data_IF_689798248841
#
_entry.id   IF_689798248841
#
_cell.length_a   1.000
_cell.length_b   1.000
_cell.length_c   1.000
_cell.angle_alpha   90.00
_cell.angle_beta   90.00
_cell.angle_gamma   90.00
#
_symmetry.space_group_name_H-M   'P 1'
#
loop_
_entity.id
_entity.type
_entity.pdbx_description
1 polymer ?
#
# COMPACT_ATOMS: atom_id res chain seq x y z
N UNK A 1 -8.84 -2.62 -12.24
CA UNK A 1 -7.55 -3.54 -12.14
C UNK A 1 -6.97 -3.82 -10.64
N UNK A 2 -6.58 -3.09 -10.78
CA UNK A 2 -4.91 -2.64 -9.49
C UNK A 2 -5.82 -2.71 -8.15
N UNK A 3 -6.54 -1.70 -7.96
CA UNK A 3 -7.77 -2.21 -6.73
C UNK A 3 -8.22 -3.58 -6.80
N UNK A 4 -8.72 -4.27 -7.33
CA UNK A 4 -8.86 -5.91 -7.76
C UNK A 4 -7.60 -6.62 -7.25
N UNK A 5 -6.84 -6.82 -8.11
CA UNK A 5 -5.39 -7.24 -8.27
C UNK A 5 -4.66 -7.00 -6.83
N UNK A 6 -4.66 -6.32 -6.19
CA UNK A 6 -4.00 -6.00 -4.75
C UNK A 6 -4.55 -6.27 -3.78
N UNK A 7 -5.91 -6.34 -3.47
CA UNK A 7 -6.94 -6.77 -2.45
C UNK A 7 -6.90 -8.19 -2.57
N UNK A 8 -6.91 -8.80 -4.02
CA UNK A 8 -6.42 -9.95 -4.25
C UNK A 8 -5.71 -10.98 -3.25
N UNK A 9 -4.67 -10.57 -3.76
CA UNK A 9 -3.38 -10.65 -2.76
C UNK A 9 -3.62 -10.80 -1.20
N UNK A 10 -4.32 -10.17 -0.63
CA UNK A 10 -4.39 -9.91 0.51
C UNK A 10 -5.66 -11.16 0.93
N UNK A 11 -6.13 -12.44 -0.12
CA UNK A 11 -6.99 -13.07 -0.01
C UNK A 11 -8.22 -12.64 -0.35
N UNK A 12 -8.91 -11.08 -0.33
CA UNK A 12 -9.99 -11.28 -0.99
C UNK A 12 -10.67 -11.95 -1.85
N UNK A 13 -12.45 -12.08 -1.97
CA UNK A 13 -12.96 -13.33 -2.60
C UNK A 13 -13.70 -12.70 -3.75
N UNK A 14 -13.52 -10.98 -3.84
CA UNK A 14 -14.17 -10.28 -5.05
C UNK A 14 -13.84 -10.77 -6.04
N UNK A 15 -14.34 -10.88 -7.12
CA UNK A 15 -13.94 -11.19 -8.40
C UNK A 15 -13.65 -10.18 -9.32
N UNK A 16 -13.26 -10.02 -10.46
CA UNK A 16 -13.32 -8.44 -11.24
C UNK A 16 -14.86 -7.93 -11.50
N UNK A 17 -15.23 -8.62 -11.69
CA UNK A 17 -17.00 -8.22 -12.29
C UNK A 17 -17.24 -7.46 -11.40
N UNK A 18 -17.24 -7.90 -9.45
CA UNK A 18 -17.76 -7.63 -8.52
C UNK A 18 -17.40 -6.30 -7.95
N UNK A 19 -15.89 -6.48 -8.05
CA UNK A 19 -15.14 -4.81 -7.91
C UNK A 19 -15.29 -4.01 -8.98
N UNK A 20 -15.60 -4.32 -10.16
CA UNK A 20 -15.79 -3.09 -11.33
C UNK A 20 -17.54 -2.74 -10.81
N UNK A 21 -18.23 -3.48 -10.50
CA UNK A 21 -19.53 -3.01 -10.04
C UNK A 21 -19.61 -2.00 -8.84
N UNK A 22 -18.91 -2.85 -8.06
CA UNK A 22 -19.05 -2.02 -6.62
C UNK A 22 -18.10 -0.52 -6.82
N UNK A 23 -17.10 -0.60 -7.69
CA UNK A 23 -16.60 0.84 -7.91
C UNK A 23 -17.08 2.08 -8.98
N UNK A 24 -17.96 1.22 -9.98
CA UNK A 24 -18.40 2.07 -10.98
C UNK A 24 -19.74 2.23 -10.39
N UNK A 25 -20.33 1.49 -9.95
CA UNK A 25 -21.86 1.53 -9.16
C UNK A 25 -22.47 1.37 -8.01
N UNK A 26 -21.44 1.12 -7.20
CA UNK A 26 -21.64 0.90 -5.67
C UNK A 26 -22.49 -0.05 -5.21
N UNK A 27 -22.35 -1.15 -6.50
CA UNK A 27 -23.19 -2.36 -5.71
C UNK A 27 -21.87 -3.70 -5.20
N UNK A 28 -22.39 -3.95 -3.80
CA UNK A 28 -21.57 -4.54 -2.61
C UNK A 28 -22.38 -6.18 -3.23
N UNK A 29 -20.97 -6.63 -3.09
CA UNK A 29 -21.58 -8.58 -4.24
C UNK A 29 -22.08 -9.23 -2.75
N UNK A 30 -23.21 -9.97 -3.27
CA UNK A 30 -23.85 -11.06 -2.29
C UNK A 30 -22.73 -12.04 -1.47
N UNK A 31 -23.20 -11.88 -0.50
CA UNK A 31 -22.27 -12.98 0.44
C UNK A 31 -21.11 -12.89 0.40
N UNK A 32 -20.43 -11.39 0.57
CA UNK A 32 -18.92 -10.69 0.94
C UNK A 32 -18.87 -10.24 2.06
N UNK A 33 -17.91 -10.38 2.44
CA UNK A 33 -17.57 -9.43 3.91
C UNK A 33 -17.66 -8.03 3.90
N UNK A 34 -18.41 -7.22 5.10
CA UNK A 34 -18.00 -5.64 4.73
C UNK A 34 -16.50 -5.24 5.07
N UNK A 35 -15.21 -6.24 5.40
CA UNK A 35 -13.65 -5.37 5.53
C UNK A 35 -13.14 -6.51 4.30
N UNK A 36 -14.13 -6.92 3.41
CA UNK A 36 -13.87 -7.33 1.79
C UNK A 36 -14.11 -5.89 0.66
N UNK A 37 -15.10 -5.54 0.90
CA UNK A 37 -15.98 -4.37 0.35
C UNK A 37 -15.08 -3.21 0.98
N UNK A 38 -14.76 -3.24 2.22
CA UNK A 38 -13.89 -1.74 2.42
C UNK A 38 -12.37 -1.99 2.17
N UNK A 39 -12.03 -2.70 1.72
CA UNK A 39 -10.33 -3.13 1.37
C UNK A 39 -10.49 -2.80 -0.05
N UNK A 40 -11.67 -3.16 -0.55
CA UNK A 40 -11.38 -2.25 -2.19
C UNK A 40 -11.71 -1.08 -2.36
N UNK A 41 -12.60 -0.48 -1.65
CA UNK A 41 -12.87 1.04 -1.98
C UNK A 41 -11.97 1.70 -1.18
N UNK A 42 -10.54 1.06 -0.05
CA UNK A 42 -9.40 2.29 0.45
C UNK A 42 -8.57 1.88 -0.68
N UNK A 43 -8.57 0.74 -1.50
CA UNK A 43 -7.27 0.72 -2.80
C UNK A 43 -7.79 1.41 -3.52
N UNK A 44 -9.06 1.67 -3.71
CA UNK A 44 -9.68 2.81 -5.01
C UNK A 44 -9.00 3.95 -4.55
N UNK A 45 -9.56 4.51 -3.38
CA UNK A 45 -9.48 5.86 -2.96
C UNK A 45 -7.72 5.90 -2.73
N UNK A 46 -7.03 4.90 -2.23
CA UNK A 46 -5.45 5.47 -2.38
C UNK A 46 -4.76 5.44 -3.80
N UNK A 47 -5.59 5.06 -4.54
CA UNK A 47 -5.17 5.15 -6.17
C UNK A 47 -5.31 6.27 -6.96
N UNK A 48 -6.70 6.80 -6.56
CA UNK A 48 -7.04 8.37 -6.60
C UNK A 48 -6.32 9.07 -6.02
N UNK A 49 -5.86 9.42 -4.80
CA UNK A 49 -5.35 10.24 -4.04
C UNK A 49 -3.63 10.32 -5.18
N UNK A 50 -3.22 8.82 -5.21
CA UNK A 50 -1.56 9.22 -6.03
C UNK A 50 -1.76 10.37 -7.73
N UNK A 51 -3.26 9.65 -8.17
CA UNK A 51 -3.41 9.92 -9.49
C UNK A 51 -3.62 11.53 -9.14
N UNK A 52 -4.67 12.09 -8.59
CA UNK A 52 -5.46 13.21 -8.82
C UNK A 52 -4.17 14.48 -7.83
N UNK A 53 -3.44 14.01 -7.19
CA UNK A 53 -2.09 14.51 -6.60
C UNK A 53 -0.65 14.39 -7.14
N UNK A 54 -1.14 13.41 -8.71
CA UNK A 54 0.22 13.40 -9.24
C UNK A 54 1.59 14.54 -8.76
N UNK A 55 1.76 15.68 -8.98
CA UNK A 55 2.37 16.65 -8.94
C UNK A 55 2.79 16.97 -7.70
N UNK A 56 2.15 16.97 -6.77
CA UNK A 56 2.63 16.94 -5.25
C UNK A 56 2.82 16.04 -4.27
N UNK A 57 2.48 14.96 -4.44
CA UNK A 57 2.78 13.53 -4.06
C UNK A 57 4.11 12.71 -4.06
N UNK A 58 5.03 12.91 -3.49
CA UNK A 58 6.59 12.33 -3.77
C UNK A 58 7.06 10.64 -2.91
N UNK A 59 8.04 11.03 -2.86
CA UNK A 59 8.80 9.48 -1.91
C UNK A 59 9.46 10.37 -0.97
N UNK A 60 8.61 10.72 0.08
CA UNK A 60 8.44 11.61 1.55
C UNK A 60 7.18 10.77 2.29
N UNK A 61 7.75 11.45 4.07
CA UNK A 61 7.32 10.25 5.00
C UNK A 61 5.55 10.70 4.51
N UNK A 62 4.94 11.92 4.32
CA UNK A 62 3.69 12.66 4.45
C UNK A 62 2.92 11.95 2.92
N UNK A 63 2.92 11.89 2.52
CA UNK A 63 2.65 11.09 1.65
C UNK A 63 2.53 9.22 1.25
N UNK A 64 3.73 8.80 2.09
CA UNK A 64 3.26 7.40 2.42
C UNK A 64 2.81 7.00 3.93
N UNK A 65 2.34 8.08 4.46
CA UNK A 65 1.95 7.96 5.97
C UNK A 65 0.05 8.22 5.34
N UNK A 66 0.07 8.92 4.58
CA UNK A 66 -1.46 9.10 4.15
C UNK A 66 -1.81 8.10 3.06
N UNK A 67 -0.96 7.82 2.27
CA UNK A 67 -1.26 6.77 1.93
C UNK A 67 -1.71 5.69 2.49
N UNK A 68 -1.01 5.26 3.43
CA UNK A 68 -0.86 4.02 4.44
C UNK A 68 -2.45 4.45 5.65
N UNK A 69 -2.66 5.61 5.82
CA UNK A 69 -4.10 6.15 6.13
C UNK A 69 -5.07 5.87 5.33
N UNK A 70 -5.04 6.33 4.47
CA UNK A 70 -6.47 5.31 3.61
C UNK A 70 -6.84 4.43 3.15
N UNK A 71 -5.06 3.30 2.86
CA UNK A 71 -5.29 2.13 2.58
C UNK A 71 -5.67 1.17 3.95
N UNK A 72 -5.66 1.56 5.22
CA UNK A 72 -5.37 1.33 6.23
C UNK A 72 -7.03 1.43 7.49
N UNK A 73 -7.79 2.24 6.60
CA UNK A 73 -9.05 2.99 7.03
C UNK A 73 -10.45 1.86 7.33
N UNK A 74 -10.34 1.82 8.37
CA UNK A 74 -11.71 1.27 8.95
C UNK A 74 -11.04 -0.19 8.60
N UNK A 75 -9.89 -0.77 8.74
CA UNK A 75 -9.56 -2.00 8.61
C UNK A 75 -8.18 -2.42 9.99
N UNK A 76 -8.33 -1.48 10.92
CA UNK A 76 -7.16 -1.77 11.58
C UNK A 76 -8.03 -1.54 13.25
N UNK A 77 -7.42 -2.96 13.76
CA UNK A 77 -7.73 -2.82 15.51
C UNK A 77 -8.04 -1.64 16.40
N UNK A 78 -6.67 -0.83 16.08
CA UNK A 78 -6.28 0.43 16.44
C UNK A 78 -6.62 1.62 15.39
N UNK A 79 -7.69 2.64 15.29
CA UNK A 79 -8.14 3.37 14.40
C UNK A 79 -6.85 4.49 14.38
N UNK A 80 -6.10 4.89 15.36
CA UNK A 80 -5.05 5.94 15.72
C UNK A 80 -3.73 5.33 15.69
N UNK A 81 -3.77 4.16 14.82
CA UNK A 81 -2.46 3.38 14.06
C UNK A 81 -2.72 3.88 12.82
N UNK A 82 -3.49 4.01 11.76
CA UNK A 82 -3.61 4.74 10.40
C UNK A 82 -2.74 5.88 9.93
N UNK A 83 -2.08 6.09 9.33
CA UNK A 83 -1.08 6.67 9.13
C UNK A 83 -0.25 6.97 10.30
N UNK A 84 0.26 6.18 11.01
CA UNK A 84 1.20 6.46 12.28
C UNK A 84 2.12 5.09 11.96
N UNK A 85 3.50 5.63 11.88
CA UNK A 85 4.77 4.48 12.15
C UNK A 85 4.30 3.94 13.41
N UNK A 86 4.85 2.16 13.47
CA UNK A 86 4.94 1.30 14.17
C UNK A 86 5.71 1.85 16.00
N UNK A 87 5.27 1.58 16.61
CA UNK A 87 6.01 1.83 18.31
C UNK A 87 6.35 0.40 19.03
N UNK A 88 5.65 -0.68 18.25
CA UNK A 88 5.65 -2.27 18.55
C UNK A 88 6.60 -3.26 17.73
N UNK A 89 6.86 -4.15 18.10
CA UNK A 89 7.53 -5.40 17.05
C UNK A 89 6.23 -5.87 16.37
N UNK A 90 6.54 -6.07 15.46
CA UNK A 90 5.68 -6.84 14.52
C UNK A 90 6.67 -8.44 13.89
N UNK A 91 5.38 -9.08 13.39
CA UNK A 91 5.84 -10.10 13.21
C UNK A 91 5.70 -10.39 11.46
N UNK A 92 6.21 -11.39 10.98
CA UNK A 92 6.18 -11.75 9.52
C UNK A 92 5.53 -12.98 9.31
N UNK A 93 4.17 -13.45 9.08
CA UNK A 93 3.48 -14.26 9.62
C UNK A 93 4.36 -15.71 7.93
N UNK A 94 4.67 -16.64 8.68
CA UNK A 94 5.37 -17.82 8.01
C UNK A 94 7.04 -17.42 7.62
N UNK A 95 7.59 -16.44 8.68
CA UNK A 95 9.17 -15.89 8.04
C UNK A 95 9.54 -16.08 9.62
N UNK A 96 10.96 -16.31 9.28
CA UNK A 96 11.94 -16.27 10.61
C UNK A 96 12.45 -15.00 10.64
N UNK A 97 12.57 -14.00 9.90
CA UNK A 97 12.97 -12.93 9.91
C UNK A 97 12.21 -11.84 10.81
N UNK A 98 12.98 -11.16 11.54
CA UNK A 98 12.49 -10.37 12.71
C UNK A 98 12.57 -8.99 12.44
N UNK A 99 11.56 -8.29 11.94
CA UNK A 99 11.87 -6.90 11.43
C UNK A 99 12.58 -6.45 12.61
N UNK A 100 13.29 -4.93 12.44
CA UNK A 100 13.45 -4.14 13.49
C UNK A 100 12.29 -3.44 14.33
N UNK A 101 12.50 -3.69 15.88
CA UNK A 101 11.81 -2.88 17.20
C UNK A 101 11.79 -2.23 17.31
N UNK A 102 12.92 -1.07 17.57
CA UNK A 102 13.18 -0.22 18.07
C UNK A 102 12.28 1.24 17.28
N UNK A 103 11.56 1.92 17.84
CA UNK A 103 10.38 2.74 16.67
C UNK A 103 11.99 4.23 15.87
N UNK A 104 12.44 4.51 16.54
CA UNK A 104 13.17 5.53 16.50
C UNK A 104 14.36 4.86 15.52
N UNK A 105 14.30 3.99 15.64
CA UNK A 105 15.35 3.20 14.50
C UNK A 105 14.43 2.48 13.00
N UNK A 106 13.36 2.62 13.63
CA UNK A 106 12.31 2.41 12.01
C UNK A 106 11.80 3.84 11.56
N UNK A 107 12.13 4.56 12.32
CA UNK A 107 11.56 5.95 11.66
C UNK A 107 13.22 6.76 10.83
N UNK A 108 14.41 6.70 11.20
CA UNK A 108 15.27 6.66 10.67
C UNK A 108 15.23 5.71 9.24
N UNK A 109 15.40 4.59 9.32
CA UNK A 109 15.05 3.58 8.73
C UNK A 109 14.11 4.02 7.11
N UNK A 110 13.63 4.36 7.66
CA UNK A 110 11.85 4.76 6.50
C UNK A 110 12.04 6.08 5.89
N UNK A 111 12.43 7.20 7.13
CA UNK A 111 13.26 8.53 6.20
C UNK A 111 14.26 7.97 4.99
N UNK A 112 15.02 7.35 5.65
CA UNK A 112 16.12 6.47 4.79
C UNK A 112 15.94 5.90 3.62
N UNK A 113 14.80 4.70 3.09
CA UNK A 113 14.12 4.48 2.68
C UNK A 113 13.62 5.51 1.60
N UNK A 114 13.07 6.14 1.55
CA UNK A 114 12.03 7.32 0.96
C UNK A 114 13.34 8.08 0.45
N UNK A 115 14.25 8.07 1.07
CA UNK A 115 15.03 9.70 0.53
C UNK A 115 16.07 8.55 -0.73
N UNK A 116 16.25 7.20 -0.31
CA UNK A 116 17.12 6.49 -1.34
C UNK A 116 16.17 6.18 -2.41
N UNK A 117 14.79 6.08 -2.57
CA UNK A 117 13.67 5.54 -3.81
C UNK A 117 13.64 6.81 -4.43
N UNK A 118 13.76 8.67 -3.97
CA UNK A 118 13.49 9.24 -4.56
C UNK A 118 15.06 9.64 -5.43
N UNK A 119 16.21 9.16 -5.27
CA UNK A 119 17.02 9.20 -5.43
C UNK A 119 17.36 8.23 -6.73
N UNK A 120 16.72 7.48 -6.96
CA UNK A 120 16.30 6.64 -8.28
C UNK A 120 16.44 6.97 -9.31
N UNK A 121 16.95 7.27 -10.59
CA UNK A 121 16.25 7.99 -11.90
C UNK A 121 15.33 6.96 -12.46
N UNK A 122 15.72 5.96 -12.42
CA UNK A 122 14.44 4.81 -13.24
C UNK A 122 13.20 4.66 -12.92
N UNK A 123 11.90 5.13 -13.18
CA UNK A 123 10.74 4.64 -12.43
C UNK A 123 10.56 3.42 -11.88
N UNK A 124 10.72 2.12 -13.05
CA UNK A 124 10.87 0.74 -12.49
C UNK A 124 11.66 0.46 -11.48
N UNK A 125 13.15 1.00 -11.87
CA UNK A 125 14.13 0.65 -10.54
C UNK A 125 13.53 1.67 -8.96
N UNK A 126 12.28 2.60 -9.29
CA UNK A 126 11.74 3.05 -8.19
C UNK A 126 10.95 1.91 -7.35
N UNK A 127 9.82 1.55 -8.54
CA UNK A 127 9.12 0.88 -7.74
C UNK A 127 9.34 -0.81 -7.44
N UNK A 128 10.57 -1.02 -8.57
CA UNK A 128 10.66 -2.27 -7.53
C UNK A 128 11.40 -2.43 -5.96
N UNK A 129 12.18 -1.08 -6.13
CA UNK A 129 13.47 -1.01 -4.74
C UNK A 129 12.27 -0.67 -3.50
N UNK A 130 11.32 0.27 -3.73
CA UNK A 130 9.95 0.00 -2.95
C UNK A 130 8.83 -1.46 -2.32
N UNK A 131 8.88 -2.00 -3.53
CA UNK A 131 8.21 -3.51 -3.67
C UNK A 131 9.13 -3.94 -2.25
N UNK A 132 10.10 -4.24 -2.93
CA UNK A 132 11.40 -4.74 -1.74
C UNK A 132 11.30 -4.38 -0.32
N UNK A 133 11.93 -3.20 -0.12
CA UNK A 133 12.33 -2.28 0.51
C UNK A 133 11.34 -1.83 2.13
N UNK A 134 10.12 -1.82 1.51
CA UNK A 134 9.34 -1.34 2.15
C UNK A 134 8.36 -2.54 3.35
N UNK A 135 7.80 -3.56 2.44
CA UNK A 135 7.85 -4.77 3.26
C UNK A 135 8.72 -5.74 4.15
N UNK A 136 10.03 -5.43 3.50
CA UNK A 136 11.31 -5.29 4.62
C UNK A 136 11.37 -5.02 5.92
N UNK A 137 11.30 -3.58 5.81
CA UNK A 137 11.23 -2.80 6.85
C UNK A 137 10.27 -2.93 7.81
N UNK A 138 9.11 -3.25 7.23
CA UNK A 138 7.18 -3.10 8.17
C UNK A 138 7.50 -1.75 9.22
N UNK A 139 7.47 -0.18 8.06
CA UNK A 139 6.88 0.37 9.02
C UNK A 139 5.95 1.09 9.53
N UNK A 140 4.88 -0.18 9.51
CA UNK A 140 3.49 0.22 10.08
C UNK A 140 3.24 -0.75 11.11
N UNK A 141 1.89 -0.86 11.43
CA UNK A 141 1.66 -2.26 12.46
C UNK A 141 1.07 -3.40 11.57
N UNK A 142 0.36 -2.88 10.32
CA UNK A 142 0.15 -3.70 9.56
C UNK A 142 -0.41 -3.05 7.94
N UNK A 143 -0.60 -3.40 6.65
CA UNK A 143 -0.91 -2.83 5.69
C UNK A 143 -0.03 -2.89 4.76
N UNK A 144 1.72 -3.46 5.49
CA UNK A 144 2.81 -3.20 5.11
C UNK A 144 3.26 -3.06 3.41
N UNK A 145 2.63 -3.90 2.56
CA UNK A 145 2.49 -5.20 1.54
C UNK A 145 1.26 -4.38 0.40
N UNK A 146 0.48 -3.74 1.14
CA UNK A 146 -0.75 -2.71 0.43
C UNK A 146 -0.17 -1.42 0.08
N UNK A 147 0.08 -0.70 1.11
CA UNK A 147 1.23 0.42 0.68
C UNK A 147 2.45 -0.06 -0.18
N UNK A 148 3.71 -0.78 -0.20
CA UNK A 148 4.10 -0.94 -1.17
C UNK A 148 3.91 -1.33 -2.34
N UNK A 149 3.09 -2.34 -2.54
CA UNK A 149 2.15 -2.46 -4.28
C UNK A 149 1.85 -0.90 -5.05
N UNK A 150 0.99 -0.54 -3.90
CA UNK A 150 0.40 1.02 -4.46
C UNK A 150 1.13 1.99 -4.45
N UNK A 151 2.50 1.92 -3.73
CA UNK A 151 3.11 2.80 -3.33
C UNK A 151 4.12 2.79 -4.49
N UNK A 152 4.67 1.54 -4.98
CA UNK A 152 5.56 1.52 -6.12
C UNK A 152 4.78 1.82 -7.82
N UNK A 153 3.78 2.08 -7.63
CA UNK A 153 2.61 2.48 -8.95
C UNK A 153 3.32 4.49 -8.66
N UNK A 154 3.61 5.08 -8.00
CA UNK A 154 3.86 6.43 -7.60
C UNK A 154 5.25 6.54 -8.79
N UNK A 155 5.68 6.27 -9.02
CA UNK A 155 6.48 6.56 -10.23
C UNK A 155 6.19 6.22 -11.41
N UNK A 156 5.09 5.02 -11.20
CA UNK A 156 4.61 4.79 -12.90
C UNK A 156 3.84 5.90 -13.19
N UNK A 157 3.14 6.29 -12.64
CA UNK A 157 1.86 7.40 -12.60
C UNK A 157 2.20 9.10 -12.88
N UNK A 158 3.90 8.99 -12.26
CA UNK A 158 4.46 10.46 -12.58
C UNK A 158 4.77 10.35 -13.75
N UNK A 159 5.04 9.22 -14.68
CA UNK A 159 6.03 9.08 -15.92
C UNK A 159 4.93 8.92 -17.00
N UNK A 160 3.67 8.60 -16.82
CA UNK A 160 2.48 8.25 -17.15
C UNK A 160 2.68 6.83 -17.67
N UNK A 161 3.54 6.65 -17.44
CA UNK A 161 3.29 4.46 -17.51
C UNK A 161 2.16 3.53 -17.13
N UNK A 162 2.22 2.63 -17.12
CA UNK A 162 1.78 1.90 -17.04
C UNK A 162 1.30 0.87 -15.66
N UNK A 163 0.09 1.06 -14.97
CA UNK A 163 0.51 0.50 -13.52
C UNK A 163 0.87 -0.87 -13.54
N UNK A 164 1.33 -1.63 -12.50
CA UNK A 164 1.81 -2.71 -12.29
C UNK A 164 0.95 -3.55 -11.34
N UNK A 165 0.28 -4.62 -11.76
CA UNK A 165 -0.40 -5.28 -10.32
C UNK A 165 -0.12 -6.34 -9.81
N UNK A 166 0.66 -6.57 -10.10
CA UNK A 166 2.03 -7.57 -9.03
C UNK A 166 0.92 -8.67 -8.84
N UNK A 167 -0.02 -9.13 -9.76
CA UNK A 167 -0.79 -10.55 -8.87
C UNK A 167 -0.30 -11.60 -10.02
N UNK A 168 0.35 -11.64 -10.94
CA UNK A 168 0.82 -12.77 -11.77
C UNK A 168 2.51 -13.17 -11.19
N UNK A 169 2.92 -12.61 -10.30
CA UNK A 169 4.28 -12.55 -9.38
C UNK A 169 4.26 -12.28 -8.34
N UNK A 170 3.33 -12.85 -7.49
CA UNK A 170 3.19 -12.54 -6.05
C UNK A 170 3.23 -14.40 -5.47
#
# INVERSE_FOLDING_TARGET
DLSWASSKLEGNTYSRLETQNLIELGQIATGKAAIETQMILNHKAAIEMLLDNADDVGFDAYTFRNLHAVLSQDLMPDPQACGRLRRRPVEIAGSVFMPLALPQVIEDCFMLLLDKAAAIPDPFEQAFFLMVQLPYLQPFDDVNKRVSRIGANLPLFKHYLCPVSFVDVA
#
